data_IF_221652721931
#
_entry.id   IF_221652721931
#
_cell.length_a   1.000
_cell.length_b   1.000
_cell.length_c   1.000
_cell.angle_alpha   90.00
_cell.angle_beta   90.00
_cell.angle_gamma   90.00
#
_symmetry.space_group_name_H-M   'P 1'
#
loop_
_entity.id
_entity.type
_entity.pdbx_description
1 polymer ?
#
# COMPACT_ATOMS: atom_id res chain seq x y z
N UNK A 1 -9.07 30.18 22.02
CA UNK A 1 -9.96 30.62 21.46
C UNK A 1 -10.77 31.20 22.42
N UNK A 2 -11.35 30.28 22.96
CA UNK A 2 -12.59 30.15 23.88
C UNK A 2 -12.84 31.37 24.74
N UNK A 3 -11.58 31.60 25.56
CA UNK A 3 -11.25 32.37 26.80
C UNK A 3 -11.42 34.00 25.97
N UNK A 4 -11.00 33.98 24.64
CA UNK A 4 -10.35 35.29 24.39
C UNK A 4 -11.59 36.01 23.87
N UNK A 5 -12.68 35.45 23.37
CA UNK A 5 -14.23 35.44 22.76
C UNK A 5 -15.04 36.12 23.88
N UNK A 6 -14.84 35.15 24.88
CA UNK A 6 -15.48 35.31 26.07
C UNK A 6 -15.06 36.89 26.82
N UNK A 7 -13.67 36.84 27.29
CA UNK A 7 -13.06 38.18 27.94
C UNK A 7 -13.51 39.03 27.03
N UNK A 8 -13.27 38.95 25.40
CA UNK A 8 -13.96 40.15 24.84
C UNK A 8 -15.15 40.64 25.18
N UNK A 9 -16.45 39.60 25.24
CA UNK A 9 -17.73 40.33 25.20
C UNK A 9 -17.75 40.58 26.64
N UNK A 10 -17.07 40.32 27.91
CA UNK A 10 -17.44 40.88 29.12
C UNK A 10 -16.32 41.92 29.31
N UNK A 11 -15.57 42.48 28.40
CA UNK A 11 -15.31 43.82 28.41
C UNK A 11 -16.20 44.86 27.54
N UNK A 12 -16.44 44.26 26.23
CA UNK A 12 -17.51 45.16 25.30
C UNK A 12 -19.05 45.19 25.76
N UNK A 13 -19.08 44.62 26.77
CA UNK A 13 -20.63 44.66 27.22
C UNK A 13 -20.89 44.68 28.36
N UNK A 14 -20.67 45.54 29.25
CA UNK A 14 -20.35 45.51 30.92
C UNK A 14 -21.65 45.72 31.65
N UNK A 15 -22.94 46.47 30.77
CA UNK A 15 -24.06 46.66 30.72
C UNK A 15 -24.88 45.07 30.57
N UNK A 16 -24.51 44.15 30.79
CA UNK A 16 -25.66 42.71 30.32
C UNK A 16 -25.88 42.15 31.91
N UNK A 17 -26.79 42.03 32.05
CA UNK A 17 -26.94 41.12 33.22
C UNK A 17 -26.15 39.91 33.34
N UNK A 18 -25.37 39.88 34.02
CA UNK A 18 -24.80 38.70 34.49
C UNK A 18 -25.25 37.81 35.98
N UNK A 19 -25.11 36.74 35.89
CA UNK A 19 -25.09 35.70 37.59
C UNK A 19 -24.05 34.77 37.55
N UNK A 20 -23.99 34.88 38.99
CA UNK A 20 -22.66 33.89 39.33
C UNK A 20 -23.30 32.94 39.30
N UNK A 21 -22.62 32.05 38.76
CA UNK A 21 -22.57 30.46 38.84
C UNK A 21 -21.54 29.10 39.32
N UNK A 22 -21.91 28.58 39.99
CA UNK A 22 -20.71 27.58 40.86
C UNK A 22 -20.52 26.31 40.24
N UNK A 23 -21.24 26.29 38.77
CA UNK A 23 -20.63 25.10 37.83
C UNK A 23 -19.20 24.87 37.82
N UNK A 24 -18.94 23.77 38.18
CA UNK A 24 -17.47 23.44 37.60
C UNK A 24 -17.08 23.55 35.86
N UNK A 25 -16.07 24.73 35.40
CA UNK A 25 -16.04 24.49 34.23
C UNK A 25 -15.05 23.90 33.91
N UNK A 26 -14.10 22.50 34.54
CA UNK A 26 -13.38 21.79 34.24
C UNK A 26 -13.26 20.42 35.07
N UNK A 27 -13.18 19.25 34.12
CA UNK A 27 -13.59 18.07 35.11
C UNK A 27 -12.80 17.08 33.92
N UNK A 28 -12.20 16.19 34.98
CA UNK A 28 -11.33 15.07 34.19
C UNK A 28 -12.02 13.80 33.92
N UNK A 29 -11.97 13.63 32.56
CA UNK A 29 -12.49 12.17 32.60
C UNK A 29 -11.19 11.28 32.40
N UNK A 30 -11.36 10.06 33.35
CA UNK A 30 -10.49 8.97 33.41
C UNK A 30 -10.75 7.90 32.63
N UNK A 31 -10.25 6.51 32.68
CA UNK A 31 -10.37 5.19 31.66
C UNK A 31 -10.03 5.64 30.29
N UNK A 32 -9.67 6.44 29.59
CA UNK A 32 -9.28 6.34 28.60
C UNK A 32 -8.32 5.44 27.40
N UNK A 33 -9.16 4.94 26.83
CA UNK A 33 -7.87 3.89 25.90
C UNK A 33 -7.46 4.57 25.06
N UNK A 34 -6.53 5.42 24.28
CA UNK A 34 -5.91 5.88 23.11
C UNK A 34 -4.32 6.68 23.61
N UNK A 35 -3.68 6.78 22.39
CA UNK A 35 -2.57 6.99 22.56
C UNK A 35 -2.29 8.59 21.81
N UNK A 36 -3.87 9.22 22.11
CA UNK A 36 -3.89 10.80 21.54
C UNK A 36 -3.24 11.53 22.53
N UNK A 37 -2.27 12.29 21.68
CA UNK A 37 -1.23 13.19 22.62
C UNK A 37 -2.11 13.90 23.82
N UNK A 38 -3.30 14.70 24.22
CA UNK A 38 -3.56 15.14 25.06
C UNK A 38 -4.10 14.13 25.66
N UNK A 39 -3.94 12.82 25.77
CA UNK A 39 -4.72 12.06 27.13
C UNK A 39 -3.35 11.82 27.65
N UNK A 40 -3.29 11.85 29.16
CA UNK A 40 -2.06 11.44 30.07
C UNK A 40 -2.59 10.58 30.92
N UNK A 41 -1.84 9.82 31.18
CA UNK A 41 -2.31 8.59 31.89
C UNK A 41 -3.70 8.26 32.15
N UNK A 42 -3.77 7.57 30.92
CA UNK A 42 -5.57 7.57 30.89
C UNK A 42 -6.39 8.57 30.80
N UNK A 43 -5.84 9.69 31.20
CA UNK A 43 -7.23 10.48 31.48
C UNK A 43 -7.07 12.02 30.40
N UNK A 44 -8.52 12.75 30.61
CA UNK A 44 -7.69 14.01 30.04
C UNK A 44 -8.65 14.85 30.61
N UNK A 45 -8.21 15.99 31.17
CA UNK A 45 -8.70 17.41 31.06
C UNK A 45 -9.16 17.94 30.32
N UNK A 46 -10.83 18.53 30.71
CA UNK A 46 -11.84 19.22 30.16
C UNK A 46 -11.60 20.35 30.52
N UNK A 47 -11.78 21.94 29.79
CA UNK A 47 -12.37 22.71 30.68
C UNK A 47 -13.32 23.09 29.21
N UNK A 48 -14.93 23.32 29.42
CA UNK A 48 -16.01 23.79 28.99
C UNK A 48 -15.92 24.35 27.58
N UNK A 49 -15.22 25.29 28.11
CA UNK A 49 -14.62 26.67 26.44
C UNK A 49 -13.73 26.38 25.62
N UNK A 50 -12.57 25.63 26.16
CA UNK A 50 -11.71 25.26 25.30
C UNK A 50 -12.15 24.14 24.24
N UNK A 51 -12.76 22.94 25.23
CA UNK A 51 -13.30 21.86 24.67
C UNK A 51 -14.70 21.76 23.37
N UNK A 52 -15.42 23.21 23.83
CA UNK A 52 -16.20 23.43 22.86
C UNK A 52 -16.05 24.14 21.73
N UNK A 53 -15.35 25.09 21.98
CA UNK A 53 -14.36 25.72 20.42
C UNK A 53 -13.63 24.51 19.81
N UNK A 54 -12.74 24.09 20.57
CA UNK A 54 -11.65 22.98 19.72
C UNK A 54 -13.12 21.65 18.97
N UNK A 55 -13.95 21.16 19.59
CA UNK A 55 -14.22 20.01 18.72
C UNK A 55 -15.58 20.62 17.78
N UNK A 56 -15.71 22.15 18.10
CA UNK A 56 -16.49 22.99 17.26
C UNK A 56 -15.51 22.90 15.80
N UNK A 57 -14.26 23.57 15.98
CA UNK A 57 -13.60 23.68 14.61
C UNK A 57 -13.48 22.75 14.09
N UNK A 58 -13.21 21.33 14.97
CA UNK A 58 -12.86 20.14 14.33
C UNK A 58 -14.04 19.68 13.69
N UNK A 59 -15.15 19.84 14.24
CA UNK A 59 -15.92 18.94 12.83
C UNK A 59 -16.36 19.63 12.01
N UNK A 60 -16.16 21.34 12.02
CA UNK A 60 -16.73 22.21 11.27
C UNK A 60 -15.34 22.19 9.89
N UNK A 61 -14.45 22.44 10.22
CA UNK A 61 -13.42 22.28 9.53
C UNK A 61 -12.76 21.03 9.25
N UNK A 62 -12.14 20.52 10.09
CA UNK A 62 -10.70 19.28 10.15
C UNK A 62 -11.69 18.09 9.46
N UNK A 63 -12.85 17.69 10.09
CA UNK A 63 -13.66 16.53 9.50
C UNK A 63 -14.23 16.37 8.23
N UNK A 64 -14.64 18.03 7.17
CA UNK A 64 -14.83 17.78 6.01
C UNK A 64 -13.81 18.12 5.39
N UNK A 65 -12.17 18.45 5.87
CA UNK A 65 -11.26 18.78 5.00
C UNK A 65 -10.46 17.59 4.79
N UNK A 66 -10.57 16.63 5.85
CA UNK A 66 -10.24 15.44 5.49
C UNK A 66 -10.35 14.39 4.71
N UNK A 67 -11.86 14.11 5.20
CA UNK A 67 -13.05 13.43 4.03
C UNK A 67 -12.56 13.92 2.69
N UNK A 68 -12.46 15.12 2.54
CA UNK A 68 -12.47 15.96 0.67
C UNK A 68 -11.07 15.63 0.36
N UNK A 69 -10.05 15.49 0.81
CA UNK A 69 -9.14 15.17 0.72
C UNK A 69 -8.80 13.76 0.70
N UNK A 70 -8.96 12.75 1.26
CA UNK A 70 -9.23 11.29 1.17
C UNK A 70 -10.01 10.69 -0.22
N UNK A 71 -10.99 11.64 -0.48
CA UNK A 71 -11.84 11.32 -1.66
C UNK A 71 -11.11 11.67 -3.03
N UNK A 72 -10.09 12.95 -2.76
CA UNK A 72 -9.43 13.91 -3.92
C UNK A 72 -8.17 12.23 -4.15
N UNK A 73 -7.54 12.40 -2.95
CA UNK A 73 -6.58 11.32 -3.11
C UNK A 73 -6.90 10.11 -3.86
N UNK A 74 -7.87 9.44 -3.40
CA UNK A 74 -8.60 8.08 -4.21
C UNK A 74 -9.02 8.13 -5.45
N UNK A 75 -9.73 9.85 -5.88
CA UNK A 75 -9.83 9.61 -7.14
C UNK A 75 -8.39 9.79 -7.90
N UNK A 76 -7.60 10.82 -7.59
CA UNK A 76 -6.24 10.52 -8.58
C UNK A 76 -5.52 9.06 -8.17
N UNK A 77 -5.44 8.70 -7.42
CA UNK A 77 -5.06 6.93 -7.13
C UNK A 77 -5.45 5.84 -8.09
N UNK A 78 -6.86 6.06 -7.97
CA UNK A 78 -7.57 5.35 -9.01
C UNK A 78 -7.26 5.59 -10.04
N UNK A 79 -7.86 7.30 -11.05
CA UNK A 79 -7.35 6.96 -11.95
C UNK A 79 -6.30 6.77 -13.21
N UNK A 80 -4.97 7.28 -12.13
CA UNK A 80 -3.37 6.44 -12.16
C UNK A 80 -3.36 4.78 -12.61
N UNK A 81 -4.11 4.46 -11.43
CA UNK A 81 -4.01 3.07 -11.86
C UNK A 81 -4.74 2.32 -13.19
N UNK A 82 -5.82 3.02 -13.58
CA UNK A 82 -6.19 2.78 -14.62
C UNK A 82 -5.62 3.33 -15.80
N UNK A 83 -4.77 4.72 -15.84
CA UNK A 83 -3.81 5.33 -17.11
C UNK A 83 -2.76 3.69 -17.26
N UNK A 84 -2.36 3.48 -16.34
CA UNK A 84 -1.33 2.86 -16.12
C UNK A 84 -1.49 1.26 -16.21
N UNK A 85 -2.78 0.60 -16.33
CA UNK A 85 -2.99 -0.45 -16.61
C UNK A 85 -2.79 -1.69 -15.17
N UNK A 86 -2.80 -0.89 -14.55
CA UNK A 86 -1.99 -1.82 -13.40
C UNK A 86 -2.94 -2.78 -12.54
N UNK A 87 -4.37 -3.13 -12.89
CA UNK A 87 -4.73 -4.44 -12.83
C UNK A 87 -4.80 -5.57 -13.85
N UNK A 88 -4.28 -5.25 -14.85
CA UNK A 88 -3.46 -6.45 -15.49
C UNK A 88 -2.46 -7.15 -14.48
N UNK A 89 -1.77 -6.36 -14.20
CA UNK A 89 -0.72 -7.09 -13.36
C UNK A 89 -0.93 -7.72 -11.93
N UNK A 90 -1.99 -7.76 -11.56
CA UNK A 90 -2.37 -7.80 -10.25
C UNK A 90 -3.03 -9.06 -10.40
N UNK A 91 -2.17 -10.14 -9.59
CA UNK A 91 -2.45 -11.89 -9.69
C UNK A 91 -4.10 -12.06 -9.13
N UNK A 92 -4.66 -12.74 -9.93
CA UNK A 92 -5.75 -13.83 -9.92
C UNK A 92 -5.80 -15.04 -9.16
N UNK A 93 -5.34 -14.59 -7.73
CA UNK A 93 -5.45 -16.29 -7.22
C UNK A 93 -6.79 -16.42 -7.05
N UNK A 94 -6.78 -17.64 -7.46
CA UNK A 94 -8.25 -18.57 -7.41
C UNK A 94 -8.58 -19.00 -6.01
N UNK A 95 -9.64 -18.93 -5.66
CA UNK A 95 -10.36 -18.64 -4.40
C UNK A 95 -9.60 -20.82 -4.09
N UNK A 96 -9.80 -21.55 -4.69
CA UNK A 96 -10.20 -22.84 -4.56
C UNK A 96 -8.44 -23.52 -4.68
N UNK A 97 -7.55 -22.75 -4.71
CA UNK A 97 -6.13 -23.03 -4.81
C UNK A 97 -5.67 -23.05 -2.88
N UNK A 98 -6.39 -22.18 -2.44
CA UNK A 98 -5.88 -22.31 -0.71
C UNK A 98 -6.71 -22.39 -0.07
N UNK A 99 -6.25 -24.49 0.32
CA UNK A 99 -6.42 -24.74 1.31
C UNK A 99 -5.84 -26.27 1.46
N UNK A 100 -4.66 -26.05 0.42
CA UNK A 100 -4.03 -27.61 1.10
C UNK A 100 -2.37 -27.09 1.65
N UNK A 101 -1.93 -28.15 2.57
CA UNK A 101 -0.69 -28.05 2.81
C UNK A 101 0.26 -27.34 2.33
N UNK A 102 0.18 -28.05 0.77
CA UNK A 102 1.68 -27.74 0.28
C UNK A 102 2.16 -26.71 0.01
N UNK A 103 1.00 -25.40 -0.19
CA UNK A 103 1.96 -24.11 0.04
C UNK A 103 2.73 -23.71 1.31
N UNK A 104 1.56 -23.46 2.29
CA UNK A 104 2.31 -22.82 3.66
C UNK A 104 3.44 -23.84 4.30
N UNK A 105 3.20 -25.42 4.40
CA UNK A 105 4.15 -25.95 4.47
C UNK A 105 5.42 -26.38 3.74
N UNK A 106 5.25 -26.72 2.04
CA UNK A 106 6.55 -27.06 1.49
C UNK A 106 6.87 -25.89 0.54
N UNK A 107 5.76 -25.56 -0.22
CA UNK A 107 6.88 -23.92 -1.03
C UNK A 107 7.53 -23.27 -0.41
N UNK A 108 6.41 -22.29 0.25
CA UNK A 108 7.16 -21.24 1.28
C UNK A 108 8.49 -21.10 1.88
N UNK A 109 8.69 -22.28 3.17
CA UNK A 109 9.98 -22.21 3.21
C UNK A 109 11.05 -23.33 2.40
N UNK A 110 11.01 -23.23 0.77
CA UNK A 110 11.82 -23.44 -0.10
C UNK A 110 12.29 -22.16 -0.52
N UNK A 111 11.60 -21.22 -1.04
CA UNK A 111 11.46 -20.07 -1.59
C UNK A 111 11.95 -19.04 -0.67
N UNK A 112 11.42 -18.76 0.89
CA UNK A 112 11.10 -18.32 1.78
C UNK A 112 12.47 -17.57 1.53
N UNK A 113 13.89 -17.79 1.91
CA UNK A 113 15.50 -17.61 2.23
C UNK A 113 15.79 -16.84 0.97
N UNK A 114 15.59 -17.32 -0.42
CA UNK A 114 15.76 -16.94 -1.37
C UNK A 114 14.41 -15.33 -2.05
N UNK A 115 13.49 -15.26 -1.55
CA UNK A 115 12.73 -14.07 -1.35
C UNK A 115 12.96 -12.93 -0.60
N UNK A 116 13.32 -13.67 0.84
CA UNK A 116 14.05 -12.53 1.98
C UNK A 116 15.22 -11.57 1.82
N UNK A 117 16.20 -12.74 0.82
CA UNK A 117 17.39 -12.29 0.38
C UNK A 117 17.07 -10.92 -0.63
N UNK A 118 15.97 -11.76 -1.33
CA UNK A 118 15.63 -10.49 -2.86
C UNK A 118 14.49 -9.31 -2.31
N UNK A 119 14.52 -9.59 -1.35
CA UNK A 119 13.95 -8.19 -0.59
C UNK A 119 14.18 -7.63 0.40
N UNK A 120 15.47 -7.62 0.53
CA UNK A 120 16.36 -6.76 1.30
C UNK A 120 16.23 -7.05 2.92
N UNK A 121 15.39 -8.49 3.14
CA UNK A 121 15.34 -8.46 4.79
C UNK A 121 16.78 -8.92 5.38
N UNK A 122 17.28 -9.54 5.09
CA UNK A 122 18.88 -9.79 5.62
C UNK A 122 19.88 -9.40 5.02
N UNK A 123 20.33 -8.35 6.48
CA UNK A 123 22.01 -7.81 6.26
C UNK A 123 21.97 -6.32 7.01
N UNK A 124 22.67 -5.71 7.95
CA UNK A 124 22.66 -4.48 8.06
C UNK A 124 23.96 -3.95 7.56
N UNK A 125 24.23 -4.16 6.10
CA UNK A 125 24.46 -3.48 5.04
C UNK A 125 23.47 -3.22 3.63
N UNK A 126 22.57 -2.21 3.55
CA UNK A 126 21.70 -1.97 2.37
C UNK A 126 23.36 -2.02 1.13
N UNK A 127 23.30 -3.20 0.23
CA UNK A 127 23.96 -3.49 -0.75
C UNK A 127 22.55 -3.13 -1.59
N UNK A 128 22.42 -2.00 -3.30
CA UNK A 128 21.43 -2.28 -3.61
C UNK A 128 21.20 -3.51 -4.67
N UNK A 129 21.67 -4.73 -4.51
CA UNK A 129 21.64 -5.71 -5.25
C UNK A 129 20.31 -6.72 -5.12
N UNK A 130 19.21 -5.73 -4.96
CA UNK A 130 18.29 -6.52 -4.65
C UNK A 130 17.48 -7.17 -6.19
N UNK A 131 18.43 -7.99 -7.00
CA UNK A 131 17.92 -8.68 -8.12
C UNK A 131 18.50 -10.16 -8.12
N UNK A 132 17.64 -10.98 -7.27
CA UNK A 132 17.95 -12.11 -7.29
C UNK A 132 16.97 -12.89 -8.33
N UNK A 133 17.41 -14.23 -9.27
CA UNK A 133 16.63 -14.64 -9.80
C UNK A 133 16.15 -15.92 -9.44
N UNK A 134 15.13 -16.65 -9.59
CA UNK A 134 14.57 -17.90 -9.29
C UNK A 134 14.33 -18.91 -10.25
N UNK A 135 14.71 -19.39 -10.24
CA UNK A 135 14.48 -20.70 -11.53
C UNK A 135 13.72 -21.67 -10.96
N UNK A 136 12.64 -22.17 -11.43
CA UNK A 136 11.75 -22.79 -10.71
C UNK A 136 11.53 -24.28 -11.76
N UNK A 137 11.75 -25.18 -11.54
CA UNK A 137 12.08 -26.50 -12.76
C UNK A 137 10.85 -27.72 -11.46
N UNK A 138 10.18 -27.58 -12.67
CA UNK A 138 9.10 -28.85 -11.95
C UNK A 138 8.51 -29.59 -12.75
N UNK A 139 7.51 -30.87 -12.88
CA UNK A 139 7.09 -31.54 -14.68
C UNK A 139 5.63 -29.97 -14.73
N UNK A 140 5.29 -30.45 -16.13
CA UNK A 140 4.29 -29.68 -16.19
C UNK A 140 2.86 -29.96 -15.76
N UNK A 141 1.86 -29.03 -15.32
CA UNK A 141 0.80 -29.25 -14.42
C UNK A 141 0.95 -29.28 -13.28
N UNK A 142 2.11 -29.02 -12.22
CA UNK A 142 2.39 -28.99 -10.89
C UNK A 142 2.10 -27.43 -10.55
N UNK A 143 1.58 -26.34 -10.95
CA UNK A 143 0.83 -25.38 -10.45
C UNK A 143 2.60 -24.68 -9.82
N UNK A 144 3.11 -23.90 -11.17
CA UNK A 144 4.27 -23.19 -10.61
C UNK A 144 3.90 -21.64 -11.31
N UNK A 145 3.33 -21.58 -11.88
CA UNK A 145 2.45 -20.44 -12.18
C UNK A 145 1.28 -20.15 -11.22
N UNK A 146 0.59 -21.34 -10.33
CA UNK A 146 -0.11 -20.57 -9.66
C UNK A 146 0.61 -20.07 -8.26
N UNK A 147 1.59 -20.96 -8.00
CA UNK A 147 2.43 -20.77 -6.69
C UNK A 147 3.12 -19.49 -7.21
N UNK A 148 3.21 -18.76 -7.89
CA UNK A 148 4.11 -17.30 -8.52
C UNK A 148 2.90 -16.73 -8.34
N UNK A 149 1.45 -16.51 -8.92
CA UNK A 149 0.56 -15.88 -8.57
C UNK A 149 0.30 -15.57 -7.24
N UNK A 150 -0.16 -16.93 -6.07
CA UNK A 150 -0.34 -16.42 -4.44
C UNK A 150 0.92 -15.99 -3.75
N UNK A 151 2.75 -16.35 -4.42
CA UNK A 151 3.65 -15.42 -3.59
C UNK A 151 3.27 -14.08 -3.74
N UNK A 152 3.52 -13.47 -5.34
CA UNK A 152 3.40 -12.16 -5.69
C UNK A 152 1.63 -11.60 -5.24
N UNK A 153 0.52 -12.25 -4.78
CA UNK A 153 -0.23 -11.53 -4.27
C UNK A 153 -0.01 -11.46 -2.64
N UNK A 154 0.74 -12.55 -2.42
CA UNK A 154 0.81 -12.19 -0.32
C UNK A 154 1.96 -11.21 0.11
N UNK A 155 2.59 -11.00 -1.46
CA UNK A 155 3.50 -9.97 -0.96
C UNK A 155 3.02 -8.47 -1.41
N UNK A 156 1.90 -8.22 -1.95
CA UNK A 156 1.53 -7.20 -2.90
C UNK A 156 2.51 -6.91 -3.50
N UNK A 157 3.17 -7.94 -4.64
CA UNK A 157 4.01 -7.63 -5.31
C UNK A 157 3.31 -7.52 -7.22
N UNK A 158 4.11 -6.60 -8.27
CA UNK A 158 3.03 -6.32 -9.36
C UNK A 158 3.19 -7.52 -10.32
N UNK A 159 2.82 -8.30 -10.77
CA UNK A 159 3.23 -9.92 -11.58
C UNK A 159 3.04 -9.40 -12.71
N UNK A 160 4.05 -9.42 -13.39
CA UNK A 160 4.77 -9.15 -14.86
C UNK A 160 4.94 -10.48 -15.55
N UNK A 161 3.98 -11.28 -16.17
CA UNK A 161 4.44 -12.08 -16.78
C UNK A 161 4.44 -11.87 -18.58
N UNK A 162 5.65 -13.20 -18.70
CA UNK A 162 6.06 -13.14 -19.79
C UNK A 162 6.21 -14.54 -20.67
N UNK A 163 5.59 -14.82 -21.92
CA UNK A 163 5.93 -15.96 -22.29
C UNK A 163 6.85 -16.33 -23.27
N UNK A 164 7.57 -16.90 -23.28
CA UNK A 164 8.56 -17.42 -23.89
C UNK A 164 8.75 -18.08 -25.28
N UNK A 165 7.85 -18.75 -25.33
CA UNK A 165 7.00 -19.40 -26.47
C UNK A 165 6.74 -18.15 -27.39
N UNK A 166 6.14 -17.07 -26.87
CA UNK A 166 5.54 -15.60 -27.57
C UNK A 166 6.99 -14.74 -28.10
N UNK A 167 7.77 -14.90 -26.39
CA UNK A 167 9.58 -14.01 -27.21
C UNK A 167 9.97 -14.98 -28.73
N UNK A 168 9.97 -15.98 -28.24
CA UNK A 168 10.70 -16.95 -29.55
C UNK A 168 12.34 -16.76 -28.97
N UNK A 169 12.94 -17.71 -30.35
CA UNK A 169 14.51 -18.09 -29.56
C UNK A 169 15.24 -16.48 -31.07
N UNK A 170 14.49 -15.85 -31.32
CA UNK A 170 15.09 -14.85 -32.60
C UNK A 170 15.23 -13.36 -31.79
N UNK A 171 14.73 -13.07 -30.31
CA UNK A 171 14.44 -12.26 -29.96
C UNK A 171 16.01 -11.47 -29.33
N UNK A 172 16.72 -11.07 -29.46
CA UNK A 172 17.97 -10.83 -29.05
C UNK A 172 18.01 -9.08 -28.35
N UNK A 173 17.11 -8.29 -28.98
CA UNK A 173 17.39 -6.75 -28.18
C UNK A 173 15.87 -6.89 -27.16
N UNK A 174 16.07 -5.68 -25.87
CA UNK A 174 14.78 -5.50 -25.41
C UNK A 174 14.10 -4.28 -25.50
N UNK A 175 14.37 -3.31 -27.33
CA UNK A 175 14.23 -2.43 -27.77
C UNK A 175 12.68 -3.20 -28.70
N UNK A 176 11.45 -2.98 -28.38
CA UNK A 176 10.39 -3.09 -29.00
C UNK A 176 9.99 -3.04 -30.54
N UNK A 177 11.30 -1.90 -30.99
CA UNK A 177 11.05 -2.25 -32.57
C UNK A 177 12.01 -2.69 -33.17
N UNK A 178 13.09 -3.50 -32.27
CA UNK A 178 13.26 -4.46 -32.76
C UNK A 178 12.85 -5.99 -32.56
N UNK A 179 11.73 -6.01 -32.06
CA UNK A 179 10.67 -7.26 -32.22
C UNK A 179 10.47 -7.91 -33.26
N UNK A 180 10.74 -9.28 -34.21
CA UNK A 180 10.30 -9.69 -35.02
C UNK A 180 8.65 -9.96 -35.70
N UNK A 181 7.85 -10.01 -34.52
CA UNK A 181 6.59 -9.58 -34.87
C UNK A 181 5.70 -9.08 -33.65
N UNK A 182 4.14 -8.82 -33.56
CA UNK A 182 4.02 -7.85 -32.57
C UNK A 182 3.66 -8.62 -31.65
N UNK A 183 3.45 -9.72 -31.15
CA UNK A 183 3.58 -10.86 -29.86
C UNK A 183 4.55 -10.23 -29.27
N UNK A 184 5.90 -11.12 -29.78
CA UNK A 184 7.09 -10.50 -29.60
C UNK A 184 7.48 -9.01 -28.86
N UNK A 185 7.05 -8.01 -29.28
CA UNK A 185 7.15 -6.98 -29.00
C UNK A 185 6.48 -6.22 -27.87
N UNK A 186 4.80 -7.15 -27.96
CA UNK A 186 4.19 -6.86 -26.70
C UNK A 186 4.79 -8.01 -25.10
N UNK A 187 5.18 -9.03 -25.35
CA UNK A 187 6.38 -9.30 -24.51
C UNK A 187 7.70 -8.66 -23.95
N UNK A 188 8.42 -8.11 -24.67
CA UNK A 188 9.40 -6.76 -24.43
C UNK A 188 8.74 -5.63 -23.86
N UNK A 189 7.46 -5.08 -24.40
CA UNK A 189 6.52 -4.12 -23.76
C UNK A 189 6.71 -4.81 -22.24
N UNK A 190 6.10 -5.84 -21.98
CA UNK A 190 5.86 -6.41 -20.45
C UNK A 190 7.46 -6.32 -19.83
N UNK A 191 8.60 -6.79 -20.39
CA UNK A 191 9.77 -6.81 -19.50
C UNK A 191 10.05 -5.38 -19.19
N UNK A 192 9.92 -4.34 -20.28
CA UNK A 192 10.37 -2.98 -20.12
C UNK A 192 9.59 -2.26 -18.82
N UNK A 193 8.34 -2.76 -19.01
CA UNK A 193 7.39 -2.26 -17.97
C UNK A 193 8.51 -2.72 -16.47
N UNK A 194 8.20 -4.00 -17.08
CA UNK A 194 8.77 -4.63 -15.41
C UNK A 194 9.87 -3.91 -14.54
N UNK A 195 10.92 -4.23 -15.43
CA UNK A 195 12.38 -3.30 -15.32
C UNK A 195 12.12 -2.12 -15.11
N UNK A 196 11.74 -0.95 -15.62
CA UNK A 196 10.84 0.31 -15.08
C UNK A 196 9.84 0.50 -13.90
N UNK A 197 9.32 -0.56 -13.45
CA UNK A 197 8.81 -0.58 -11.94
C UNK A 197 9.46 -0.55 -11.18
N UNK A 198 10.43 -1.45 -11.23
CA UNK A 198 11.81 -1.34 -10.53
C UNK A 198 11.39 -2.16 -9.29
N UNK A 199 11.62 -1.98 -7.84
CA UNK A 199 11.32 -1.98 -6.81
C UNK A 199 9.57 -2.65 -7.03
N UNK A 200 9.39 -3.82 -5.48
CA UNK A 200 7.94 -4.24 -5.65
C UNK A 200 7.41 -4.69 -6.94
N UNK A 201 8.10 -5.59 -8.17
CA UNK A 201 7.70 -6.35 -8.89
C UNK A 201 8.10 -7.66 -9.20
N UNK A 202 7.41 -8.93 -9.36
CA UNK A 202 8.04 -10.29 -9.87
C UNK A 202 7.72 -10.41 -11.55
N UNK A 203 9.07 -10.00 -12.05
CA UNK A 203 8.98 -10.59 -13.54
C UNK A 203 8.66 -12.41 -13.78
N UNK A 204 7.69 -12.67 -14.22
CA UNK A 204 7.71 -13.84 -14.45
C UNK A 204 7.60 -14.46 -16.00
N UNK A 205 9.05 -15.16 -16.00
CA UNK A 205 9.80 -15.59 -17.52
C UNK A 205 8.97 -16.89 -17.60
N UNK A 206 7.68 -17.28 -18.39
CA UNK A 206 7.36 -18.73 -18.10
C UNK A 206 7.70 -19.62 -19.46
N UNK A 207 7.85 -20.59 -19.40
CA UNK A 207 8.94 -21.50 -20.76
C UNK A 207 10.27 -21.01 -21.34
N UNK A 208 11.24 -20.36 -20.63
CA UNK A 208 12.77 -19.57 -20.89
C UNK A 208 13.47 -20.98 -21.82
N UNK A 209 12.69 -21.97 -22.06
CA UNK A 209 13.54 -22.63 -22.62
C UNK A 209 12.93 -22.76 -24.11
N UNK A 210 12.18 -21.75 -24.21
CA UNK A 210 12.06 -21.42 -25.55
C UNK A 210 12.62 -19.24 -25.86
N UNK A 211 13.17 -19.04 -25.55
CA UNK A 211 13.80 -17.89 -25.34
C UNK A 211 14.97 -18.04 -26.25
N UNK A 212 15.74 -16.76 -26.71
CA UNK A 212 17.12 -17.36 -27.01
C UNK A 212 17.92 -17.54 -25.95
N UNK A 213 18.99 -18.08 -25.69
CA UNK A 213 20.24 -18.47 -24.92
C UNK A 213 21.15 -16.70 -24.70
#
# INVERSE_FOLDING_TARGET
PGDLAEAVAAELCPDLPRYESDAPLTGTVTGLLGTHPRITDRSLTIRVDEFLSRTREFRAKDTPAFRAYQRQRTTLVTAERTRLRLDEYRPRVMSSFVRGRLIDEVYLPLIGDNLAKQLGTTGEAKRTDTGGLLLLISPPGYGKTTLMEYVADRLGLVLVKVNGPSLGNTVTSLDPADAPNATARQEVEKINFALEAGNNTLLHLDDIQHTSP
#
